data_IF_960524619492
#
_entry.id   IF_960524619492
#
_cell.length_a   1.000
_cell.length_b   1.000
_cell.length_c   1.000
_cell.angle_alpha   90.00
_cell.angle_beta   90.00
_cell.angle_gamma   90.00
#
_symmetry.space_group_name_H-M   'P 1'
#
loop_
_entity.id
_entity.type
_entity.pdbx_description
1 polymer ?
#
# COMPACT_ATOMS: atom_id res chain seq x y z
N UNK A 1 -48.43 -2.58 -24.01
CA UNK A 1 -47.43 -3.46 -23.04
C UNK A 1 -45.97 -2.30 -22.91
N UNK A 2 -44.85 -2.72 -21.95
CA UNK A 2 -44.08 -2.11 -21.29
C UNK A 2 -42.64 -2.33 -22.04
N UNK A 3 -41.87 -1.57 -22.93
CA UNK A 3 -40.82 -2.22 -22.78
C UNK A 3 -39.57 -0.84 -22.48
N UNK A 4 -39.16 -1.18 -21.50
CA UNK A 4 -38.09 -0.51 -20.87
C UNK A 4 -36.49 -1.11 -21.23
N UNK A 5 -35.84 -0.82 -22.24
CA UNK A 5 -34.78 -1.08 -22.22
C UNK A 5 -33.38 -0.79 -21.25
N UNK A 6 -32.66 -1.63 -20.72
CA UNK A 6 -32.52 -1.80 -19.66
C UNK A 6 -30.87 -1.50 -20.08
N UNK A 7 -30.37 -0.89 -20.53
CA UNK A 7 -28.45 -0.17 -20.28
C UNK A 7 -28.04 -0.92 -19.18
N UNK A 8 -27.56 -1.84 -19.74
CA UNK A 8 -26.59 -2.95 -18.80
C UNK A 8 -24.90 -1.40 -19.31
N UNK A 9 -24.84 -0.50 -17.97
CA UNK A 9 -23.59 -0.40 -18.07
C UNK A 9 -22.52 -1.20 -17.36
N UNK A 10 -21.84 -1.52 -18.72
CA UNK A 10 -21.08 -2.07 -18.21
C UNK A 10 -19.69 -1.33 -17.42
N UNK A 11 -19.94 -1.28 -16.53
CA UNK A 11 -18.69 -0.38 -15.73
C UNK A 11 -17.39 -1.35 -16.13
N UNK A 12 -16.68 -1.11 -17.22
CA UNK A 12 -15.35 -1.15 -17.26
C UNK A 12 -14.65 -0.27 -16.05
N UNK A 13 -14.29 -1.30 -15.11
CA UNK A 13 -13.78 -1.30 -14.03
C UNK A 13 -12.14 -1.46 -14.60
N UNK A 14 -11.06 -0.49 -14.49
CA UNK A 14 -9.81 -0.36 -15.35
C UNK A 14 -9.56 -1.56 -14.16
N UNK A 15 -9.02 -2.60 -15.23
CA UNK A 15 -8.08 -3.64 -14.99
C UNK A 15 -6.53 -3.23 -15.16
N UNK A 16 -6.19 -2.41 -14.24
CA UNK A 16 -4.75 -1.58 -14.42
C UNK A 16 -4.28 -2.38 -13.40
N UNK A 17 -4.13 -3.32 -13.10
CA UNK A 17 -3.06 -4.56 -12.37
C UNK A 17 -2.33 -4.25 -13.02
N UNK A 18 -1.28 -2.88 -13.16
CA UNK A 18 0.61 -3.01 -13.49
C UNK A 18 0.84 -4.07 -11.82
N UNK A 19 1.19 -4.58 -12.55
CA UNK A 19 2.85 -5.30 -11.20
C UNK A 19 2.92 -4.04 -10.54
N UNK A 20 2.36 -3.23 -9.60
CA UNK A 20 2.38 -2.73 -8.49
C UNK A 20 3.59 -2.97 -7.95
N UNK A 21 4.71 -2.72 -7.47
CA UNK A 21 5.60 -2.97 -6.47
C UNK A 21 4.86 -2.97 -5.41
N UNK A 22 4.34 -3.34 -4.04
CA UNK A 22 3.80 -3.67 -2.70
C UNK A 22 4.50 -3.08 -1.73
N UNK A 23 5.71 -3.11 -2.22
CA UNK A 23 6.98 -2.75 -1.49
C UNK A 23 7.78 -1.79 -1.96
N UNK A 24 7.45 -0.69 -1.60
CA UNK A 24 8.39 0.56 -2.08
C UNK A 24 9.11 1.20 -0.81
N UNK A 25 9.82 2.28 -1.07
CA UNK A 25 10.73 2.67 0.05
C UNK A 25 10.20 2.99 1.57
N UNK A 26 8.56 3.60 1.29
CA UNK A 26 8.19 4.35 2.09
C UNK A 26 6.88 4.32 2.15
N UNK A 27 6.28 2.95 1.45
CA UNK A 27 4.90 2.61 1.18
C UNK A 27 5.34 0.70 1.51
N UNK A 28 4.41 -0.35 2.20
CA UNK A 28 3.73 -1.67 1.76
C UNK A 28 2.46 -1.54 1.28
N UNK A 29 1.92 -2.47 0.31
CA UNK A 29 0.70 -2.23 0.00
C UNK A 29 -0.09 -1.47 -1.54
N UNK A 30 -1.05 -1.72 -1.54
CA UNK A 30 -1.62 -0.63 -2.93
C UNK A 30 -1.49 0.23 -3.03
N UNK A 31 -1.36 1.16 -3.93
CA UNK A 31 -1.02 2.50 -3.61
C UNK A 31 -2.29 3.22 -3.56
N UNK A 32 -3.23 2.93 -3.57
CA UNK A 32 -4.48 2.89 -4.10
C UNK A 32 -5.61 2.56 -2.70
N UNK A 33 -4.87 1.79 -2.12
CA UNK A 33 -5.50 1.23 -0.85
C UNK A 33 -6.33 2.36 0.15
N UNK A 34 -7.47 2.16 0.46
CA UNK A 34 -8.23 3.03 1.17
C UNK A 34 -8.06 3.22 2.43
N UNK A 35 -7.58 2.54 3.37
CA UNK A 35 -7.10 2.91 4.59
C UNK A 35 -5.77 2.77 4.46
N UNK A 36 -5.24 3.72 5.16
CA UNK A 36 -3.52 4.08 5.62
C UNK A 36 -3.11 3.92 6.85
N UNK A 37 -2.70 3.30 7.29
CA UNK A 37 -1.31 3.35 8.94
C UNK A 37 0.37 3.80 8.79
N UNK A 38 0.24 5.09 9.42
CA UNK A 38 1.50 5.62 9.72
C UNK A 38 2.28 5.58 10.12
N UNK A 39 3.79 5.13 10.06
CA UNK A 39 4.52 4.78 11.49
C UNK A 39 6.01 5.98 10.70
N UNK A 40 5.78 6.74 12.28
CA UNK A 40 6.88 7.46 12.03
C UNK A 40 8.14 7.07 13.04
N UNK A 41 9.29 6.46 11.72
CA UNK A 41 10.42 5.79 12.89
C UNK A 41 11.79 7.21 13.13
N UNK A 42 12.66 6.52 13.99
CA UNK A 42 13.36 7.53 14.54
C UNK A 42 14.39 7.65 13.84
N UNK A 43 15.17 5.99 13.47
CA UNK A 43 16.50 5.74 12.49
C UNK A 43 16.61 4.82 11.67
N UNK A 44 15.53 4.11 11.62
CA UNK A 44 15.24 2.45 10.89
C UNK A 44 14.00 3.15 9.35
N UNK A 45 14.51 2.73 8.31
CA UNK A 45 13.67 2.96 7.05
C UNK A 45 13.73 1.63 6.49
N UNK A 46 12.81 0.90 5.61
CA UNK A 46 12.35 -0.02 4.93
C UNK A 46 14.30 0.31 4.50
N UNK A 47 15.17 0.49 4.13
CA UNK A 47 16.34 0.91 3.28
C UNK A 47 17.00 0.95 4.59
N UNK A 48 17.45 0.39 5.42
CA UNK A 48 18.77 -0.12 6.07
C UNK A 48 19.50 -1.04 5.62
N UNK A 49 21.25 -0.26 5.36
CA UNK A 49 21.89 -1.06 5.08
C UNK A 49 21.95 -2.32 5.47
N UNK A 50 21.73 -2.69 6.38
CA UNK A 50 21.68 -4.13 7.49
C UNK A 50 20.79 -5.14 6.35
N UNK A 51 21.27 -6.12 5.95
CA UNK A 51 19.98 -7.01 5.10
C UNK A 51 19.22 -8.13 5.80
N UNK A 52 19.68 -8.02 7.62
CA UNK A 52 18.74 -8.63 8.06
C UNK A 52 17.60 -8.04 8.45
N UNK A 53 17.68 -6.53 8.78
CA UNK A 53 16.60 -5.79 9.40
C UNK A 53 15.81 -5.40 8.27
N UNK A 54 16.35 -5.16 7.00
CA UNK A 54 15.74 -5.31 5.93
C UNK A 54 14.75 -6.54 5.34
N UNK A 55 14.89 -7.03 5.26
CA UNK A 55 14.38 -8.49 5.68
C UNK A 55 12.94 -9.10 6.22
N UNK A 56 13.44 -8.66 7.96
CA UNK A 56 12.37 -9.00 8.91
C UNK A 56 11.49 -7.64 8.79
N UNK A 57 11.91 -6.37 8.59
CA UNK A 57 11.20 -5.43 8.27
C UNK A 57 9.91 -5.69 7.16
N UNK A 58 10.62 -6.45 6.10
CA UNK A 58 10.10 -6.57 4.56
C UNK A 58 8.74 -7.85 4.94
N UNK A 59 9.22 -8.60 6.18
CA UNK A 59 8.44 -10.06 6.06
C UNK A 59 7.30 -9.79 6.45
N UNK A 60 7.72 -8.89 7.95
CA UNK A 60 6.61 -8.02 9.12
C UNK A 60 5.20 -7.45 7.96
N UNK A 61 5.76 -6.51 7.32
CA UNK A 61 4.41 -5.66 6.35
C UNK A 61 4.08 -6.85 5.68
N UNK A 62 4.67 -7.74 5.29
CA UNK A 62 4.43 -8.84 3.63
C UNK A 62 2.88 -9.50 4.55
N UNK A 63 3.17 -10.03 5.27
CA UNK A 63 1.57 -11.05 5.99
C UNK A 63 0.83 -9.80 6.40
N UNK A 64 0.71 -8.84 6.71
CA UNK A 64 -0.09 -7.46 7.57
C UNK A 64 -1.09 -7.45 5.86
N UNK A 65 -0.26 -6.94 4.78
CA UNK A 65 -0.79 -6.39 3.36
C UNK A 65 -1.16 -7.49 3.12
N UNK A 66 -1.10 -9.17 2.98
CA UNK A 66 -1.48 -10.06 2.29
C UNK A 66 -2.99 -10.41 3.06
N UNK A 67 -2.99 -10.19 4.55
CA UNK A 67 -4.36 -10.56 4.83
C UNK A 67 -5.16 -9.07 4.82
N UNK A 68 -4.53 -8.26 4.79
CA UNK A 68 -5.43 -6.73 4.31
C UNK A 68 -5.20 -6.26 3.27
N UNK A 69 -5.69 -6.36 2.31
CA UNK A 69 -5.34 -6.16 0.66
C UNK A 69 -5.81 -4.56 0.24
N UNK A 70 -6.81 -4.15 1.53
CA UNK A 70 -7.42 -3.01 1.78
C UNK A 70 -6.43 -1.73 2.56
N UNK A 71 -5.53 -1.81 3.06
CA UNK A 71 -4.84 -1.29 3.77
C UNK A 71 -3.01 -0.77 2.68
N UNK A 72 -2.39 0.09 3.37
CA UNK A 72 -1.33 0.56 3.03
C UNK A 72 -0.77 0.61 4.02
N UNK A 73 0.45 0.82 4.54
CA UNK A 73 1.76 0.80 5.64
C UNK A 73 2.12 2.20 5.11
N UNK A 74 2.59 3.45 5.36
CA UNK A 74 3.40 4.46 4.91
C UNK A 74 4.56 4.79 6.10
N UNK A 75 5.85 5.11 5.73
CA UNK A 75 6.99 5.33 6.96
C UNK A 75 7.54 5.92 6.12
N UNK A 76 7.32 7.27 7.78
CA UNK A 76 8.23 8.51 7.57
C UNK A 76 9.31 9.10 8.56
N UNK A 77 10.04 8.90 8.12
CA UNK A 77 11.28 9.46 8.91
C UNK A 77 11.18 10.56 10.01
N UNK A 78 11.44 9.96 11.23
CA UNK A 78 11.84 11.46 11.92
C UNK A 78 12.27 12.31 11.80
N UNK A 79 11.85 13.61 11.32
CA UNK A 79 13.01 14.63 10.85
C UNK A 79 12.63 15.74 12.50
N UNK A 80 13.80 16.14 13.00
CA UNK A 80 13.77 17.22 13.86
C UNK A 80 12.84 18.74 13.20
N UNK A 81 12.74 18.57 12.27
CA UNK A 81 11.58 19.76 11.38
C UNK A 81 10.24 19.48 12.27
N UNK A 82 9.83 20.75 12.84
CA UNK A 82 8.70 20.49 13.70
C UNK A 82 7.75 21.83 12.39
N UNK A 83 8.27 22.12 11.36
CA UNK A 83 7.54 23.77 10.90
C UNK A 83 8.46 25.02 10.92
#
# INVERSE_FOLDING_TARGET
MKLLALAVTVAALPTLTEAQDLITRNRVGLAEAPNTLTFRLTAYDLYTTDPETKAAFENLYRDFITARPDWKIETQLQTSNIG
#
